data_IF_872016800605
#
_entry.id   IF_872016800605
#
_cell.length_a   1.000
_cell.length_b   1.000
_cell.length_c   1.000
_cell.angle_alpha   90.00
_cell.angle_beta   90.00
_cell.angle_gamma   90.00
#
_symmetry.space_group_name_H-M   'P 1'
#
loop_
_entity.id
_entity.type
_entity.pdbx_description
1 polymer ?
#
# COMPACT_ATOMS: atom_id res chain seq x y z
N UNK A 1 -1.43 -10.66 -1.75
CA UNK A 1 -0.84 -11.57 -0.54
C UNK A 1 -1.04 -12.76 -0.25
N UNK A 2 -2.31 -13.32 -0.71
CA UNK A 2 -2.66 -14.85 -0.72
C UNK A 2 -1.74 -15.39 -1.50
N UNK A 3 -1.73 -15.27 -2.70
CA UNK A 3 -0.53 -16.22 -3.44
C UNK A 3 0.94 -16.17 -2.59
N UNK A 4 1.24 -15.32 -2.22
CA UNK A 4 2.71 -15.09 -1.23
C UNK A 4 2.55 -15.69 0.04
N UNK A 5 1.75 -15.81 0.93
CA UNK A 5 1.62 -16.61 2.16
C UNK A 5 1.35 -17.98 1.18
N UNK A 6 0.46 -18.11 0.64
CA UNK A 6 0.40 -19.87 -0.34
C UNK A 6 2.25 -20.18 -0.72
N UNK A 7 2.80 -19.68 -1.12
CA UNK A 7 3.91 -19.59 -1.38
C UNK A 7 5.02 -20.42 -0.34
N UNK A 8 4.90 -19.33 0.87
CA UNK A 8 5.03 -19.62 1.99
C UNK A 8 5.47 -20.64 2.96
N UNK A 9 3.99 -20.73 2.44
CA UNK A 9 3.62 -22.00 3.44
C UNK A 9 3.88 -23.19 2.75
N UNK A 10 4.10 -23.36 1.28
CA UNK A 10 4.37 -24.84 0.73
C UNK A 10 5.85 -24.55 0.76
N UNK A 11 6.71 -23.32 1.26
CA UNK A 11 7.88 -23.49 1.82
C UNK A 11 8.55 -24.01 3.03
N UNK A 12 7.00 -24.18 3.78
CA UNK A 12 7.19 -24.91 5.45
C UNK A 12 8.07 -23.40 5.95
N UNK A 13 7.26 -22.40 5.40
CA UNK A 13 7.84 -20.71 6.20
C UNK A 13 6.39 -20.54 6.52
N UNK A 14 5.82 -20.57 8.07
CA UNK A 14 4.95 -20.00 8.95
C UNK A 14 5.25 -18.95 9.23
N UNK A 15 4.68 -18.04 8.51
CA UNK A 15 4.63 -16.37 8.75
C UNK A 15 3.19 -15.73 9.98
N UNK A 16 3.84 -14.75 10.61
CA UNK A 16 2.98 -14.10 12.38
C UNK A 16 2.50 -13.14 11.43
N UNK A 17 1.08 -13.09 11.24
CA UNK A 17 -0.58 -12.43 10.39
C UNK A 17 -0.96 -11.45 11.66
N UNK A 18 -0.78 -10.54 11.20
CA UNK A 18 -1.73 -8.95 12.15
C UNK A 18 -2.93 -8.75 10.84
N UNK A 19 -4.25 -9.36 10.65
CA UNK A 19 -5.21 -9.08 10.13
C UNK A 19 -6.67 -8.64 11.15
N UNK A 20 -7.44 -8.31 10.46
CA UNK A 20 -8.66 -8.02 10.43
C UNK A 20 -9.98 -8.37 9.92
N UNK A 21 -10.64 -9.43 10.24
CA UNK A 21 -11.80 -9.99 9.10
C UNK A 21 -11.32 -10.48 7.90
N UNK A 22 -11.32 -10.18 6.67
CA UNK A 22 -10.48 -10.52 5.84
C UNK A 22 -9.28 -9.66 5.25
N UNK A 23 -8.95 -8.55 6.06
CA UNK A 23 -7.52 -7.49 5.56
C UNK A 23 -6.68 -8.05 6.36
N UNK A 24 -5.74 -8.35 5.04
CA UNK A 24 -4.26 -8.68 6.19
C UNK A 24 -3.73 -7.29 6.11
N UNK A 25 -3.66 -7.12 7.47
CA UNK A 25 -2.54 -5.44 7.69
C UNK A 25 -1.11 -6.36 7.39
N UNK A 26 -0.52 -6.80 7.85
CA UNK A 26 0.94 -7.50 8.15
C UNK A 26 1.05 -8.77 8.01
N UNK A 27 2.59 -9.35 7.84
CA UNK A 27 2.92 -11.01 7.36
C UNK A 27 4.43 -10.34 7.27
N UNK A 28 4.73 -11.40 8.59
CA UNK A 28 5.76 -11.10 8.88
C UNK A 28 6.85 -12.81 8.85
N UNK A 29 7.95 -12.48 8.41
CA UNK A 29 8.76 -13.85 8.00
C UNK A 29 10.12 -13.73 8.46
N UNK A 30 10.23 -14.96 10.01
CA UNK A 30 11.32 -14.54 10.55
C UNK A 30 12.04 -15.38 10.18
N UNK A 31 13.66 -14.64 10.35
CA UNK A 31 15.00 -14.69 10.20
C UNK A 31 15.31 -16.49 10.09
N UNK A 32 15.59 -16.93 9.11
CA UNK A 32 16.52 -18.40 9.68
C UNK A 32 18.01 -18.47 9.00
N UNK A 33 18.51 -19.12 9.47
CA UNK A 33 19.94 -19.31 9.51
C UNK A 33 20.33 -19.38 8.28
N UNK A 34 21.23 -18.83 6.92
CA UNK A 34 21.59 -19.57 5.50
C UNK A 34 20.16 -19.61 4.80
N UNK A 35 19.13 -18.82 5.17
CA UNK A 35 17.81 -19.03 3.82
C UNK A 35 17.47 -17.72 4.02
N UNK A 36 16.94 -17.07 4.88
CA UNK A 36 16.16 -16.11 4.88
C UNK A 36 16.39 -14.62 5.59
N UNK A 37 16.64 -13.41 5.76
CA UNK A 37 16.31 -12.67 6.43
C UNK A 37 15.09 -12.15 7.03
N UNK A 38 14.79 -11.75 8.04
CA UNK A 38 13.57 -11.10 8.11
C UNK A 38 12.89 -10.20 7.23
N UNK A 39 11.74 -10.38 6.77
CA UNK A 39 11.43 -10.31 5.49
C UNK A 39 9.58 -9.56 6.45
N UNK A 40 9.50 -8.27 6.07
CA UNK A 40 8.10 -7.54 6.84
C UNK A 40 7.36 -7.46 5.00
N UNK A 41 6.08 -8.25 4.98
CA UNK A 41 5.13 -7.92 3.96
C UNK A 41 3.83 -7.01 4.60
N UNK A 42 4.07 -5.82 3.96
CA UNK A 42 2.85 -4.54 4.37
C UNK A 42 2.14 -3.98 3.08
N UNK A 43 0.95 -3.94 3.14
CA UNK A 43 -0.09 -3.21 1.73
C UNK A 43 0.22 -1.80 2.19
N UNK A 44 0.84 -1.41 0.83
CA UNK A 44 0.74 0.08 0.97
C UNK A 44 -0.10 0.79 0.46
N UNK A 45 -1.33 0.22 0.35
CA UNK A 45 -2.37 0.88 0.00
C UNK A 45 -3.25 1.36 1.45
N UNK A 46 -2.77 1.29 2.45
CA UNK A 46 -2.84 1.30 3.61
C UNK A 46 -2.45 2.34 4.59
N UNK A 47 -1.36 2.63 3.46
CA UNK A 47 -0.27 4.29 4.07
C UNK A 47 -1.25 5.32 2.61
N UNK A 48 -1.23 4.72 1.83
CA UNK A 48 -1.53 5.47 0.61
C UNK A 48 -2.80 5.04 -0.49
N UNK A 49 -3.67 5.33 0.58
CA UNK A 49 -5.23 4.76 -0.04
C UNK A 49 -6.27 5.55 -0.95
N UNK A 50 -5.59 5.19 -2.87
CA UNK A 50 -5.53 5.59 -3.52
C UNK A 50 -5.31 5.12 -4.45
N UNK A 51 -5.92 4.92 -6.18
CA UNK A 51 -4.94 4.06 -7.00
C UNK A 51 -3.53 4.57 -7.47
N UNK A 52 -3.32 3.69 -7.87
CA UNK A 52 -1.51 3.57 -8.48
C UNK A 52 -1.44 5.01 -9.73
N UNK A 53 -2.10 4.91 -10.79
CA UNK A 53 -2.05 6.00 -11.63
C UNK A 53 -2.43 7.41 -10.94
N UNK A 54 -3.19 7.25 -9.41
CA UNK A 54 -2.92 9.05 -8.80
C UNK A 54 -2.07 9.40 -8.06
N UNK A 55 -0.99 8.36 -7.76
CA UNK A 55 0.06 8.63 -7.26
C UNK A 55 1.01 9.22 -8.24
N UNK A 56 1.26 9.29 -9.13
CA UNK A 56 2.16 9.83 -10.24
C UNK A 56 1.51 11.74 -10.06
N UNK A 57 0.35 11.96 -10.46
CA UNK A 57 0.17 13.54 -10.03
C UNK A 57 0.23 13.45 -8.68
N UNK A 58 -0.43 12.95 -8.03
CA UNK A 58 -0.32 13.37 -6.26
C UNK A 58 0.96 13.93 -5.80
N UNK A 59 1.94 12.82 -5.79
CA UNK A 59 3.49 13.24 -5.47
C UNK A 59 4.16 13.78 -6.43
N UNK A 60 3.97 13.74 -7.66
CA UNK A 60 4.54 14.89 -8.66
C UNK A 60 5.76 13.93 -9.35
N UNK A 61 6.09 12.78 -9.20
CA UNK A 61 6.30 12.04 -9.76
C UNK A 61 7.00 11.81 -11.39
N UNK A 62 8.33 11.81 -11.69
CA UNK A 62 8.57 11.89 -12.82
C UNK A 62 9.02 10.19 -13.53
N UNK A 63 7.81 9.95 -14.02
CA UNK A 63 7.42 8.53 -14.74
C UNK A 63 6.96 9.06 -15.70
N UNK A 64 6.63 7.60 -16.85
CA UNK A 64 6.59 7.47 -18.13
C UNK A 64 5.32 7.42 -18.00
N UNK A 65 4.74 8.04 -18.70
CA UNK A 65 2.58 7.66 -18.96
C UNK A 65 2.72 6.35 -19.57
N UNK A 66 1.08 5.47 -18.32
CA UNK A 66 1.20 4.27 -18.61
C UNK A 66 0.76 4.40 -20.02
N UNK A 67 1.38 3.41 -21.10
CA UNK A 67 0.49 2.60 -21.89
C UNK A 67 -0.40 1.66 -21.64
N UNK A 68 -1.77 2.19 -22.79
CA UNK A 68 -2.38 0.85 -22.31
C UNK A 68 -2.37 -0.94 -22.56
N UNK A 69 -3.05 -1.49 -21.95
CA UNK A 69 -2.85 -2.78 -21.69
C UNK A 69 -3.85 -3.86 -21.63
N UNK A 70 -3.71 -4.61 -23.00
CA UNK A 70 -4.90 -5.18 -23.23
C UNK A 70 -5.47 -6.64 -22.32
N UNK A 71 -5.91 -6.41 -20.94
CA UNK A 71 -5.89 -7.10 -19.66
C UNK A 71 -6.72 -8.39 -20.02
N UNK A 72 -8.12 -8.46 -20.92
CA UNK A 72 -8.39 -9.76 -21.26
C UNK A 72 -7.43 -10.53 -22.15
N UNK A 73 -6.69 -9.96 -22.95
CA UNK A 73 -5.41 -11.03 -23.65
C UNK A 73 -4.39 -11.44 -22.79
N UNK A 74 -4.51 -11.49 -21.09
CA UNK A 74 -3.61 -11.89 -20.60
C UNK A 74 -3.77 -13.74 -20.38
N UNK A 75 -3.94 -14.68 -21.23
CA UNK A 75 -4.08 -15.54 -21.37
C UNK A 75 -3.02 -16.57 -21.63
N UNK A 76 -2.59 -18.05 -21.21
CA UNK A 76 -1.57 -19.00 -21.88
C UNK A 76 -1.73 -18.84 -22.76
N UNK A 77 -2.75 -19.26 -23.74
CA UNK A 77 -2.55 -19.67 -25.45
C UNK A 77 -2.19 -18.58 -26.03
N UNK A 78 -2.12 -17.30 -25.40
CA UNK A 78 -1.09 -16.00 -26.20
C UNK A 78 0.10 -15.47 -25.88
N UNK A 79 0.84 -16.30 -24.99
CA UNK A 79 2.27 -16.10 -24.60
C UNK A 79 2.96 -16.85 -25.43
N UNK A 80 4.25 -15.83 -25.48
CA UNK A 80 5.05 -16.17 -27.00
C UNK A 80 4.69 -15.76 -28.72
N UNK A 81 3.49 -15.25 -28.41
CA UNK A 81 2.70 -14.72 -29.45
C UNK A 81 2.69 -12.93 -29.97
N UNK A 82 2.67 -12.75 -30.96
CA UNK A 82 2.26 -11.80 -31.44
C UNK A 82 0.60 -11.91 -31.68
N UNK A 83 0.20 -11.15 -30.94
CA UNK A 83 -1.57 -10.41 -31.12
C UNK A 83 -2.00 -9.21 -31.68
N UNK A 84 -3.51 -9.65 -31.90
CA UNK A 84 -4.54 -8.17 -32.31
C UNK A 84 -5.43 -8.08 -31.36
N UNK A 85 -5.46 -7.36 -30.30
CA UNK A 85 -6.05 -7.29 -28.89
C UNK A 85 -7.20 -6.51 -29.53
N UNK A 86 -8.36 -6.91 -29.62
CA UNK A 86 -9.59 -5.98 -29.84
C UNK A 86 -9.84 -4.80 -28.59
N UNK A 87 -10.81 -3.75 -29.22
CA UNK A 87 -10.91 -3.11 -27.85
C UNK A 87 -11.41 -3.78 -26.67
N UNK A 88 -12.97 -4.82 -26.34
CA UNK A 88 -12.74 -5.38 -25.52
C UNK A 88 -11.83 -5.95 -25.02
N UNK A 89 -10.99 -6.11 -25.72
CA UNK A 89 -9.39 -6.66 -24.49
C UNK A 89 -8.67 -5.75 -23.48
N UNK A 90 -9.39 -5.16 -24.03
CA UNK A 90 -8.60 -3.61 -22.77
C UNK A 90 -9.72 -2.98 -21.91
N UNK A 91 -10.92 -3.82 -21.71
CA UNK A 91 -12.26 -3.46 -20.83
C UNK A 91 -12.42 -1.95 -21.68
N UNK A 92 -12.33 -1.61 -22.87
CA UNK A 92 -12.85 0.02 -23.29
C UNK A 92 -14.25 0.52 -22.30
N UNK A 93 -15.22 -0.58 -22.44
CA UNK A 93 -16.37 -0.01 -21.95
C UNK A 93 -16.53 0.04 -20.30
N UNK A 94 -15.57 -0.26 -19.61
CA UNK A 94 -15.67 0.22 -18.55
C UNK A 94 -15.00 1.07 -17.91
N UNK A 95 -14.12 1.81 -19.15
CA UNK A 95 -13.24 3.45 -19.09
C UNK A 95 -14.16 4.38 -18.60
N UNK A 96 -13.71 5.37 -18.16
CA UNK A 96 -14.29 6.85 -17.60
C UNK A 96 -14.21 7.95 -18.99
N UNK A 97 -15.27 8.51 -19.22
CA UNK A 97 -15.54 9.12 -20.34
C UNK A 97 -13.91 9.71 -21.14
N UNK A 98 -13.27 10.70 -20.39
CA UNK A 98 -12.32 11.22 -20.74
C UNK A 98 -10.97 10.22 -21.12
N UNK A 99 -10.82 9.03 -20.17
CA UNK A 99 -10.35 7.71 -20.19
C UNK A 99 -10.33 6.87 -21.56
N UNK A 100 -11.80 7.19 -21.96
CA UNK A 100 -12.26 6.23 -22.98
C UNK A 100 -12.03 6.80 -24.15
N UNK A 101 -12.42 8.14 -24.51
CA UNK A 101 -11.66 9.19 -25.75
C UNK A 101 -10.36 8.85 -25.87
N UNK A 102 -9.44 8.98 -25.15
CA UNK A 102 -8.02 8.96 -25.16
C UNK A 102 -7.51 7.39 -25.53
N UNK A 103 -8.19 6.70 -25.47
CA UNK A 103 -8.22 4.82 -25.55
C UNK A 103 -8.44 4.67 -26.93
N UNK A 104 -9.99 5.44 -27.26
CA UNK A 104 -10.09 5.05 -28.59
C UNK A 104 -9.27 5.90 -29.68
N UNK A 105 -8.71 7.52 -29.52
CA UNK A 105 -7.77 7.64 -30.85
C UNK A 105 -6.36 6.82 -30.55
N UNK A 106 -5.67 6.36 -29.54
CA UNK A 106 -4.53 5.20 -29.26
C UNK A 106 -4.51 4.28 -30.01
N UNK A 107 -6.39 3.52 -29.76
CA UNK A 107 -5.94 2.13 -30.97
C UNK A 107 -6.57 2.57 -31.96
N UNK A 108 -6.65 3.79 -32.73
CA UNK A 108 -7.33 3.01 -33.94
C UNK A 108 -5.62 3.49 -34.74
N UNK A 109 -4.89 3.88 -33.78
CA UNK A 109 -3.64 4.07 -34.31
C UNK A 109 -2.80 2.94 -34.30
N UNK A 110 -3.10 1.82 -33.45
CA UNK A 110 -2.25 1.29 -32.96
C UNK A 110 -3.18 -0.48 -33.35
N UNK A 111 -4.31 0.14 -33.84
CA UNK A 111 -4.94 -1.43 -33.86
C UNK A 111 -4.21 -2.31 -35.02
N UNK A 112 -3.42 -1.91 -35.85
CA UNK A 112 -2.67 -2.94 -36.79
C UNK A 112 -1.86 -3.22 -36.44
N UNK A 113 -0.49 -2.49 -35.62
CA UNK A 113 0.45 -3.04 -35.07
C UNK A 113 0.79 -4.40 -33.87
N UNK A 114 1.36 -5.64 -34.44
CA UNK A 114 1.51 -6.86 -33.51
C UNK A 114 1.81 -6.25 -32.43
N UNK A 115 0.95 -6.82 -30.72
CA UNK A 115 0.96 -6.53 -30.03
C UNK A 115 1.85 -7.69 -29.31
N UNK A 116 3.17 -7.75 -28.80
CA UNK A 116 3.69 -8.70 -27.94
C UNK A 116 3.19 -8.74 -26.44
N UNK A 117 2.65 -9.71 -26.27
CA UNK A 117 2.32 -9.73 -24.82
C UNK A 117 3.27 -10.13 -23.49
N UNK A 118 4.42 -10.95 -23.92
CA UNK A 118 5.19 -11.10 -22.99
C UNK A 118 6.19 -9.83 -22.58
N UNK A 119 6.34 -9.34 -23.57
CA UNK A 119 7.96 -7.55 -23.26
C UNK A 119 6.58 -6.61 -22.96
N UNK A 120 5.30 -6.45 -23.37
CA UNK A 120 4.38 -5.67 -22.76
C UNK A 120 4.57 -5.59 -21.60
N UNK A 121 3.72 -7.13 -20.93
CA UNK A 121 3.40 -7.27 -19.85
C UNK A 121 4.74 -7.16 -18.75
N UNK A 122 5.84 -7.38 -18.69
CA UNK A 122 7.03 -7.24 -18.19
C UNK A 122 7.40 -5.74 -17.86
N UNK A 123 7.45 -4.95 -19.36
CA UNK A 123 7.13 -3.36 -19.49
C UNK A 123 6.83 -2.58 -18.02
N UNK A 124 5.04 -3.43 -18.41
CA UNK A 124 3.65 -2.79 -17.59
C UNK A 124 4.22 -2.77 -15.93
N UNK A 125 4.70 -3.95 -15.50
CA UNK A 125 4.56 -4.52 -14.38
C UNK A 125 5.59 -3.98 -13.52
N UNK A 126 6.81 -3.62 -14.29
CA UNK A 126 8.27 -2.92 -14.14
C UNK A 126 7.49 -1.48 -14.04
N UNK A 127 7.04 -0.86 -14.82
CA UNK A 127 6.53 0.33 -14.56
C UNK A 127 5.52 0.74 -13.50
N UNK A 128 4.69 -0.15 -13.33
CA UNK A 128 3.78 -0.29 -11.79
C UNK A 128 4.66 -0.75 -10.75
N UNK A 129 5.60 -1.41 -10.47
CA UNK A 129 6.37 -1.36 -9.37
C UNK A 129 7.30 -0.02 -9.01
N UNK A 130 8.11 0.66 -10.06
CA UNK A 130 8.53 1.72 -10.20
C UNK A 130 7.66 3.10 -9.65
N UNK A 131 6.84 2.99 -10.51
CA UNK A 131 5.46 4.27 -9.67
C UNK A 131 5.14 3.82 -8.19
N UNK A 132 4.89 2.52 -7.99
CA UNK A 132 4.75 2.37 -6.36
C UNK A 132 5.75 2.81 -5.16
N UNK A 133 7.53 2.55 -5.90
CA UNK A 133 8.57 2.45 -5.37
C UNK A 133 8.35 4.18 -5.01
N UNK A 134 8.97 5.05 -6.13
CA UNK A 134 8.75 6.82 -6.00
C UNK A 134 7.54 7.11 -5.45
N UNK A 135 6.32 6.37 -5.74
CA UNK A 135 5.08 6.79 -4.05
C UNK A 135 5.60 6.80 -2.96
N UNK A 136 6.15 5.72 -2.84
CA UNK A 136 6.54 5.35 -1.02
C UNK A 136 7.61 6.19 -0.98
N UNK A 137 8.69 6.08 -1.54
CA UNK A 137 9.79 7.13 -1.31
C UNK A 137 9.64 8.31 -1.07
N UNK A 138 8.84 9.21 -1.53
CA UNK A 138 8.33 10.70 -1.91
C UNK A 138 6.87 10.73 -0.90
N UNK A 139 6.52 9.61 -0.12
CA UNK A 139 5.19 9.41 0.63
C UNK A 139 6.00 9.49 2.24
N UNK A 140 7.30 8.60 2.34
CA UNK A 140 8.21 8.76 3.50
C UNK A 140 8.84 9.89 3.88
N UNK A 141 9.38 10.49 2.51
CA UNK A 141 10.17 12.01 2.61
C UNK A 141 9.18 12.99 3.49
N UNK A 142 7.99 12.80 2.45
CA UNK A 142 7.34 14.51 3.13
C UNK A 142 6.81 14.02 4.37
N UNK A 143 6.48 12.68 4.56
CA UNK A 143 5.68 12.23 6.23
C UNK A 143 7.10 12.45 7.28
N UNK A 144 8.00 12.00 6.63
CA UNK A 144 9.22 12.24 7.74
C UNK A 144 9.77 13.39 8.01
N UNK A 145 9.68 14.50 6.89
CA UNK A 145 10.14 15.81 7.51
C UNK A 145 8.94 16.90 7.90
N UNK A 146 7.75 16.33 7.59
CA UNK A 146 6.12 17.12 8.55
C UNK A 146 6.57 16.71 9.79
N UNK A 147 6.82 15.41 10.25
CA UNK A 147 7.09 15.13 11.66
C UNK A 147 8.01 15.18 12.63
N UNK A 148 9.11 16.00 11.91
CA UNK A 148 10.09 16.56 12.59
C UNK A 148 10.01 17.62 13.60
N UNK A 149 10.72 16.97 15.04
CA UNK A 149 10.87 18.06 15.76
C UNK A 149 12.09 18.18 16.44
N UNK A 150 12.35 19.32 17.48
CA UNK A 150 14.21 19.18 17.63
C UNK A 150 14.12 17.96 18.53
N UNK A 151 13.36 17.43 19.25
CA UNK A 151 13.24 16.30 20.01
C UNK A 151 13.74 15.17 19.35
N UNK A 152 13.60 14.74 18.20
CA UNK A 152 13.44 13.49 16.92
C UNK A 152 13.58 13.87 15.56
N UNK A 153 14.40 13.32 15.10
CA UNK A 153 14.45 13.31 13.34
C UNK A 153 13.13 13.40 12.39
N UNK A 154 12.40 12.74 13.05
CA UNK A 154 11.00 12.36 12.29
C UNK A 154 10.45 10.69 12.43
N UNK A 155 9.18 11.00 12.48
CA UNK A 155 8.81 9.14 12.38
C UNK A 155 8.95 8.90 10.56
N UNK A 156 9.39 7.63 11.09
CA UNK A 156 9.13 6.58 9.50
C UNK A 156 7.94 5.97 9.27
N UNK A 157 6.98 6.60 9.14
CA UNK A 157 5.99 5.50 8.70
C UNK A 157 6.18 4.36 7.90
N UNK A 158 6.92 4.20 7.06
CA UNK A 158 7.11 2.92 6.44
C UNK A 158 7.17 1.62 7.63
N UNK A 159 8.42 2.46 8.30
CA UNK A 159 8.45 1.39 9.11
C UNK A 159 7.97 1.57 10.58
N UNK A 160 7.14 2.30 10.62
CA UNK A 160 6.91 2.25 12.65
C UNK A 160 5.36 1.99 12.07
N UNK A 161 4.52 2.29 11.33
CA UNK A 161 3.13 2.17 10.97
C UNK A 161 3.14 1.17 10.06
N UNK A 162 1.18 0.61 10.05
CA UNK A 162 1.02 -0.59 8.81
C UNK A 162 -0.18 0.74 8.25
N UNK A 163 -0.43 1.39 8.99
CA UNK A 163 -1.61 2.05 7.93
C UNK A 163 -1.52 3.77 8.12
N UNK A 164 -2.06 4.45 7.00
CA UNK A 164 -2.08 6.09 7.35
C UNK A 164 -2.46 6.57 8.85
N UNK A 165 -4.16 5.80 9.06
CA UNK A 165 -4.57 5.67 10.31
C UNK A 165 -3.03 6.01 11.68
N UNK A 166 -2.72 4.75 11.95
CA UNK A 166 -1.86 4.44 12.79
C UNK A 166 -0.43 5.57 12.71
N UNK A 167 -0.06 5.94 11.38
CA UNK A 167 0.75 7.08 11.58
C UNK A 167 0.50 8.53 11.51
N UNK A 168 -0.79 8.85 11.71
CA UNK A 168 -1.49 10.27 12.48
C UNK A 168 -1.47 10.07 13.45
N UNK A 169 -2.12 8.74 14.12
CA UNK A 169 -2.05 8.65 15.46
C UNK A 169 -0.86 9.19 16.24
N UNK A 170 0.41 8.57 15.57
CA UNK A 170 1.85 8.18 16.33
C UNK A 170 2.25 9.95 15.99
N UNK A 171 2.01 10.57 15.25
CA UNK A 171 2.46 11.67 14.98
C UNK A 171 1.75 12.96 15.83
N UNK A 172 0.36 12.96 16.23
CA UNK A 172 -0.54 13.30 17.28
C UNK A 172 0.19 12.91 18.73
N UNK A 173 0.14 11.74 18.97
CA UNK A 173 1.03 11.32 19.73
C UNK A 173 2.56 11.92 20.43
N UNK A 174 3.14 11.73 19.85
CA UNK A 174 4.73 12.12 20.09
C UNK A 174 4.79 13.72 19.78
N UNK A 175 3.99 14.57 18.66
CA UNK A 175 4.26 15.54 18.40
C UNK A 175 2.81 17.18 18.92
N UNK A 176 1.96 16.79 19.51
CA UNK A 176 0.82 17.34 19.55
C UNK A 176 0.31 17.05 21.28
N UNK A 177 0.39 16.31 21.60
CA UNK A 177 -0.25 15.71 22.74
C UNK A 177 0.43 16.11 24.12
N UNK A 178 -0.11 16.71 24.78
CA UNK A 178 0.27 17.64 25.53
C UNK A 178 0.61 16.17 26.89
N UNK A 179 1.39 16.46 27.93
CA UNK A 179 1.52 15.78 29.26
C UNK A 179 0.68 15.75 29.80
N UNK A 180 0.04 14.56 30.39
CA UNK A 180 -1.02 14.46 31.51
C UNK A 180 -2.15 14.72 30.43
N UNK A 181 -2.56 15.03 29.66
CA UNK A 181 -3.77 14.82 28.66
C UNK A 181 -4.58 13.97 28.58
N UNK A 182 -4.42 12.80 28.77
CA UNK A 182 -4.96 11.66 28.74
C UNK A 182 -5.06 10.92 30.12
N UNK A 183 -6.13 10.84 30.40
CA UNK A 183 -6.69 10.21 31.52
C UNK A 183 -6.57 8.52 31.21
N UNK A 184 -5.72 7.97 32.25
CA UNK A 184 -5.25 6.79 31.78
C UNK A 184 -6.28 5.83 32.43
N UNK A 185 -7.44 5.28 31.30
CA UNK A 185 -9.23 5.02 31.30
C UNK A 185 -8.07 2.92 32.06
N UNK A 186 -8.81 2.56 33.09
CA UNK A 186 -8.19 1.18 33.58
C UNK A 186 -9.09 0.10 32.48
N UNK A 187 -8.73 -0.93 32.46
CA UNK A 187 -9.31 -1.57 31.55
C UNK A 187 -10.52 -2.34 31.75
N UNK A 188 -10.94 -1.82 33.24
CA UNK A 188 -12.71 -1.96 33.47
C UNK A 188 -13.30 -0.94 34.04
N UNK A 189 -12.82 0.68 33.32
CA UNK A 189 -13.58 1.93 33.27
C UNK A 189 -13.33 2.66 35.02
N UNK A 190 -14.18 3.35 34.91
CA UNK A 190 -13.90 4.39 36.24
C UNK A 190 -15.23 3.97 37.02
N UNK A 191 -16.03 3.04 36.96
CA UNK A 191 -16.89 2.68 37.75
C UNK A 191 -16.41 2.41 39.44
N UNK A 192 -17.38 2.59 39.63
CA UNK A 192 -17.32 3.24 41.36
C UNK A 192 -17.25 1.47 42.44
N UNK A 193 -17.06 0.48 41.50
CA UNK A 193 -17.14 -0.75 42.13
C UNK A 193 -15.22 -1.24 42.00
N UNK A 194 -14.58 -0.94 41.24
CA UNK A 194 -13.17 -1.05 41.50
C UNK A 194 -12.40 -0.19 42.63
N UNK A 195 -11.16 -0.91 43.82
CA UNK A 195 -10.83 -0.54 44.77
C UNK A 195 -9.89 0.94 43.59
N UNK A 196 -9.77 1.91 43.89
CA UNK A 196 -9.55 3.04 43.59
C UNK A 196 -7.82 3.35 44.21
N UNK A 197 -6.81 4.03 43.52
CA UNK A 197 -6.28 4.79 44.42
C UNK A 197 -6.62 6.63 45.26
N UNK A 198 -6.10 6.67 46.27
CA UNK A 198 -6.34 7.65 47.01
C UNK A 198 -6.52 9.25 45.93
N UNK A 199 -5.39 9.29 45.20
CA UNK A 199 -5.06 10.25 43.81
C UNK A 199 -6.61 10.15 42.62
N UNK A 200 -6.70 8.97 42.64
CA UNK A 200 -7.58 8.61 41.46
C UNK A 200 -9.43 9.47 41.84
N UNK A 201 -9.83 9.09 43.04
CA UNK A 201 -10.92 9.71 43.99
C UNK A 201 -11.37 11.08 44.04
N UNK A 202 -9.89 11.98 43.67
CA UNK A 202 -9.20 13.31 44.10
C UNK A 202 -9.89 14.13 42.60
N UNK A 203 -10.45 13.20 41.12
CA UNK A 203 -10.34 13.73 40.42
C UNK A 203 -12.18 13.52 39.73
N UNK A 204 -13.18 12.28 40.51
CA UNK A 204 -14.38 12.23 40.58
C UNK A 204 -15.38 13.53 41.18
N UNK A 205 -14.68 14.32 41.70
CA UNK A 205 -15.31 15.09 42.66
C UNK A 205 -15.74 16.32 41.85
#
# INVERSE_FOLDING_TARGET
MVLVFEKLYNQNLNPELIMKGNKLYEMKVAKRPNSNPNIVFRDSYNLMPMALAALVPTFGLEVEDKPFFPHLSNRPENYGKRIFPTKEDYLADGMMPAKRREFDIWYEENRNTPFLLDEALASYCTNDVEILMCALIAFRKEFFETTKRQSHNGIDALRECMTIASACMKHFRTNHLEKEHLAIVPERGYENVDNQSLLALKFFQ
#
